data_IF_840087159661
#
_entry.id   IF_840087159661
#
_cell.length_a   1.000
_cell.length_b   1.000
_cell.length_c   1.000
_cell.angle_alpha   90.00
_cell.angle_beta   90.00
_cell.angle_gamma   90.00
#
_symmetry.space_group_name_H-M   'P 1'
#
loop_
_entity.id
_entity.type
_entity.pdbx_description
1 polymer ?
#
# COMPACT_ATOMS: atom_id res chain seq x y z
N UNK A 1 57.59 -44.66 81.77
CA UNK A 1 57.81 -45.27 80.73
C UNK A 1 56.06 -45.59 79.93
N UNK A 2 56.00 -44.98 78.71
CA UNK A 2 54.75 -43.79 78.06
C UNK A 2 53.54 -44.10 77.69
N UNK A 3 52.97 -43.56 76.98
CA UNK A 3 52.71 -42.36 76.54
C UNK A 3 51.00 -41.50 76.89
N UNK A 4 50.91 -40.25 77.42
CA UNK A 4 49.93 -39.38 76.98
C UNK A 4 49.31 -39.03 75.45
N UNK A 5 48.48 -38.86 75.39
CA UNK A 5 48.02 -38.74 74.24
C UNK A 5 46.65 -37.10 74.55
N UNK A 6 46.67 -36.15 74.26
CA UNK A 6 46.78 -34.94 74.37
C UNK A 6 45.67 -35.22 73.13
N UNK A 7 44.35 -34.17 73.60
CA UNK A 7 43.34 -34.12 72.79
C UNK A 7 43.31 -32.44 72.17
N UNK A 8 43.93 -32.31 70.58
CA UNK A 8 43.52 -31.44 70.12
C UNK A 8 42.38 -30.75 69.82
N UNK A 9 41.85 -29.38 70.44
CA UNK A 9 41.00 -28.76 70.07
C UNK A 9 41.35 -28.07 69.22
N UNK A 10 40.05 -28.75 67.92
CA UNK A 10 40.42 -27.85 66.57
C UNK A 10 39.18 -26.72 66.52
N UNK A 11 39.95 -25.23 66.44
CA UNK A 11 39.24 -24.20 66.29
C UNK A 11 38.51 -24.01 65.25
N UNK A 12 37.33 -23.47 65.47
CA UNK A 12 36.46 -23.54 63.96
C UNK A 12 36.97 -21.84 63.67
N UNK A 13 37.28 -22.41 62.37
CA UNK A 13 37.19 -20.83 61.47
C UNK A 13 36.61 -21.31 60.19
N UNK A 14 35.66 -20.15 60.18
CA UNK A 14 34.62 -19.72 59.49
C UNK A 14 34.33 -20.41 57.74
N UNK A 15 33.99 -21.18 57.72
CA UNK A 15 33.82 -21.67 56.05
C UNK A 15 32.51 -20.63 55.10
N UNK A 16 33.29 -19.34 54.79
CA UNK A 16 32.63 -18.35 54.17
C UNK A 16 32.42 -19.13 52.68
N UNK A 17 31.33 -20.08 52.29
CA UNK A 17 30.69 -20.41 51.10
C UNK A 17 31.21 -19.29 49.90
N UNK A 18 32.14 -19.48 49.38
CA UNK A 18 31.93 -19.16 47.70
C UNK A 18 30.35 -18.48 47.18
N UNK A 19 30.67 -17.22 47.33
CA UNK A 19 29.00 -16.25 46.62
C UNK A 19 29.41 -16.83 44.93
N UNK A 20 28.84 -17.98 44.69
CA UNK A 20 28.54 -17.47 43.31
C UNK A 20 28.25 -16.78 42.90
N UNK A 21 29.30 -15.78 41.80
CA UNK A 21 29.50 -14.51 41.20
C UNK A 21 28.25 -14.68 40.17
N UNK A 22 27.27 -14.76 40.52
CA UNK A 22 26.09 -14.00 39.40
C UNK A 22 26.91 -13.07 38.79
N UNK A 23 26.81 -13.70 36.98
CA UNK A 23 27.65 -12.08 36.31
C UNK A 23 26.23 -11.73 36.50
N UNK A 24 26.82 -10.39 36.68
CA UNK A 24 26.04 -9.32 36.46
C UNK A 24 25.58 -9.59 35.13
N UNK A 25 24.69 -9.47 34.45
CA UNK A 25 24.33 -9.06 32.72
C UNK A 25 24.41 -7.79 33.02
N UNK A 26 25.63 -7.14 31.58
CA UNK A 26 25.40 -5.49 32.33
C UNK A 26 24.04 -4.74 31.62
N UNK A 27 24.00 -3.86 32.62
CA UNK A 27 22.46 -3.12 32.69
C UNK A 27 22.53 -2.42 31.13
N UNK A 28 21.42 -2.62 30.21
CA UNK A 28 21.57 -1.83 28.99
C UNK A 28 21.68 -0.16 29.61
N UNK A 29 22.74 0.60 28.66
CA UNK A 29 22.97 1.92 28.60
C UNK A 29 22.24 2.55 27.91
N UNK A 30 21.39 3.38 28.26
CA UNK A 30 20.44 4.73 26.86
C UNK A 30 21.50 5.49 27.01
N UNK A 31 22.31 5.58 25.91
CA UNK A 31 23.10 6.54 24.98
C UNK A 31 22.40 7.42 24.60
N UNK A 32 22.80 9.08 25.22
CA UNK A 32 22.09 10.05 24.56
C UNK A 32 22.13 10.09 22.49
N UNK A 33 20.67 10.37 22.31
CA UNK A 33 20.93 10.47 20.57
C UNK A 33 21.88 11.32 20.29
N UNK A 34 23.02 11.03 19.21
CA UNK A 34 24.13 11.46 18.75
C UNK A 34 22.78 12.71 18.35
N UNK A 35 23.35 13.77 18.03
CA UNK A 35 22.82 15.78 17.94
C UNK A 35 22.79 15.02 15.99
N UNK A 36 21.33 14.82 15.49
CA UNK A 36 21.50 14.84 14.10
C UNK A 36 22.14 16.05 13.89
N UNK A 37 23.31 15.76 12.44
CA UNK A 37 23.40 17.43 11.88
C UNK A 37 22.63 17.50 11.25
N UNK A 38 22.42 19.09 11.11
CA UNK A 38 21.79 19.95 10.24
C UNK A 38 21.73 19.89 8.82
N UNK A 39 22.13 18.92 8.33
CA UNK A 39 22.76 19.00 7.28
C UNK A 39 22.22 17.82 6.29
N UNK A 40 20.80 18.40 5.83
CA UNK A 40 19.59 17.90 4.59
C UNK A 40 20.75 17.94 3.41
N UNK A 41 22.36 17.24 3.21
CA UNK A 41 22.39 17.81 2.00
C UNK A 41 23.37 16.44 1.68
N UNK A 42 22.96 15.72 0.20
CA UNK A 42 23.59 14.79 -0.62
C UNK A 42 22.86 13.73 -0.51
N UNK A 43 22.01 13.26 -0.50
CA UNK A 43 21.72 11.80 -0.68
C UNK A 43 20.63 11.86 -2.03
N UNK A 44 21.59 11.13 -3.37
CA UNK A 44 20.79 11.28 -4.58
C UNK A 44 19.45 10.34 -4.14
N UNK A 45 18.22 11.36 -4.72
CA UNK A 45 16.85 10.22 -4.17
C UNK A 45 16.63 9.36 -5.54
N UNK A 46 16.88 8.01 -4.91
CA UNK A 46 15.76 7.24 -6.06
C UNK A 46 15.24 6.08 -5.02
N UNK A 47 14.47 7.08 -4.58
CA UNK A 47 13.10 6.62 -3.64
C UNK A 47 12.00 8.38 -3.70
N UNK A 48 11.40 7.76 -3.26
CA UNK A 48 10.01 8.75 -3.62
C UNK A 48 10.18 9.92 -2.65
N UNK A 49 10.19 11.69 -3.46
CA UNK A 49 10.14 12.65 -2.27
C UNK A 49 9.41 12.11 -1.30
N UNK A 50 9.61 13.27 -0.07
CA UNK A 50 8.82 12.44 0.97
C UNK A 50 7.76 12.96 0.84
N UNK A 51 6.71 11.61 1.01
CA UNK A 51 5.28 11.52 0.66
C UNK A 51 4.63 12.42 1.54
N UNK A 52 3.42 13.32 0.53
CA UNK A 52 2.91 14.76 1.36
C UNK A 52 2.52 14.78 2.63
N UNK A 53 2.74 15.28 3.66
CA UNK A 53 2.68 15.51 5.41
C UNK A 53 1.17 15.02 5.43
N UNK A 54 1.39 13.72 5.64
CA UNK A 54 -0.06 12.78 6.14
C UNK A 54 -0.11 11.27 5.88
N UNK A 55 0.94 10.53 5.51
CA UNK A 55 1.36 8.78 5.44
C UNK A 55 1.05 8.39 6.97
N UNK A 56 0.76 9.00 8.37
CA UNK A 56 0.83 8.46 9.40
C UNK A 56 -1.06 7.87 9.58
N UNK A 57 -1.19 6.85 9.34
CA UNK A 57 -2.30 6.30 9.45
C UNK A 57 -2.38 5.55 11.01
N UNK A 58 -3.68 5.43 11.57
CA UNK A 58 -3.58 5.14 13.09
C UNK A 58 -4.72 5.23 13.67
N UNK A 59 -5.11 5.04 14.54
CA UNK A 59 -5.68 5.28 15.70
C UNK A 59 -6.93 4.34 15.96
N UNK A 60 -7.23 3.20 15.30
CA UNK A 60 -7.99 2.23 15.78
C UNK A 60 -7.41 1.35 16.90
N UNK A 61 -7.87 0.76 17.80
CA UNK A 61 -7.76 0.36 19.17
C UNK A 61 -7.82 -1.09 18.72
N UNK A 62 -7.11 -1.88 19.19
CA UNK A 62 -7.18 -3.29 19.27
C UNK A 62 -7.14 -4.36 21.02
N UNK A 63 -8.36 -5.08 21.15
CA UNK A 63 -7.93 -5.39 22.49
C UNK A 63 -7.11 -6.64 22.52
N UNK A 64 -5.94 -7.03 23.38
CA UNK A 64 -5.16 -8.01 22.99
C UNK A 64 -5.55 -8.89 24.12
N UNK A 65 -5.95 -9.89 23.83
CA UNK A 65 -6.34 -11.19 24.38
C UNK A 65 -5.55 -11.97 24.76
N UNK A 66 -5.51 -12.15 26.11
CA UNK A 66 -3.87 -13.46 26.69
C UNK A 66 -4.75 -14.51 27.22
N UNK A 67 -4.43 -15.89 27.59
CA UNK A 67 -4.96 -16.76 27.87
C UNK A 67 -5.30 -16.63 29.25
N UNK A 68 -4.82 -15.18 30.32
CA UNK A 68 -5.03 -14.89 31.98
C UNK A 68 -5.70 -13.96 31.68
N UNK A 69 -5.75 -12.91 30.68
CA UNK A 69 -6.54 -11.62 30.93
C UNK A 69 -6.52 -10.94 29.22
N UNK A 70 -6.94 -9.76 29.22
CA UNK A 70 -7.24 -8.58 28.43
C UNK A 70 -6.35 -7.33 28.51
N UNK A 71 -5.38 -6.97 27.48
CA UNK A 71 -5.50 -5.25 27.79
C UNK A 71 -5.99 -4.38 26.40
N UNK A 72 -7.41 -3.77 26.82
CA UNK A 72 -8.17 -3.47 25.83
C UNK A 72 -7.35 -1.95 25.59
N UNK A 73 -8.21 -1.90 24.06
CA UNK A 73 -8.03 -0.71 23.59
C UNK A 73 -6.74 -0.52 23.14
N UNK A 74 -5.60 -0.80 22.93
CA UNK A 74 -4.43 -0.63 22.48
C UNK A 74 -4.31 -0.31 21.33
N UNK A 75 -3.82 1.32 21.24
CA UNK A 75 -3.42 2.13 19.85
C UNK A 75 -1.65 1.26 19.25
N UNK A 76 -2.52 1.15 17.89
CA UNK A 76 -1.33 1.18 17.14
C UNK A 76 -1.71 2.20 15.90
N UNK A 77 -0.13 2.53 15.07
CA UNK A 77 -0.30 3.10 13.75
C UNK A 77 0.92 2.57 12.90
N UNK A 78 0.74 2.85 11.76
CA UNK A 78 1.75 2.89 10.91
C UNK A 78 2.02 3.92 9.74
N UNK A 79 3.45 3.97 9.91
CA UNK A 79 4.20 5.68 9.16
C UNK A 79 5.22 5.12 8.92
N UNK A 80 5.95 6.93 8.60
CA UNK A 80 7.48 7.38 7.79
C UNK A 80 8.27 7.59 9.22
N UNK A 81 8.79 6.56 9.92
CA UNK A 81 9.89 7.29 11.06
C UNK A 81 10.60 6.22 11.57
N UNK A 82 10.96 5.02 10.77
CA UNK A 82 11.38 3.72 10.90
C UNK A 82 12.92 3.52 10.83
N UNK A 83 13.71 2.82 11.64
CA UNK A 83 15.02 2.99 11.29
C UNK A 83 15.31 1.85 10.30
N UNK A 84 15.80 1.96 8.97
CA UNK A 84 16.21 1.25 7.93
C UNK A 84 16.78 -0.19 8.12
N UNK A 85 18.01 -0.16 8.67
CA UNK A 85 18.83 -0.80 9.41
C UNK A 85 18.17 -2.08 9.99
N UNK A 86 16.90 -1.93 10.38
CA UNK A 86 15.66 -2.96 11.45
C UNK A 86 14.72 -3.45 9.88
N UNK A 87 15.01 -2.88 8.56
CA UNK A 87 13.80 -3.47 8.13
C UNK A 87 13.78 -4.51 7.72
N UNK A 88 12.42 -5.19 7.79
CA UNK A 88 11.80 -6.52 7.15
C UNK A 88 11.00 -6.47 6.52
N UNK A 89 9.71 -7.48 6.53
CA UNK A 89 8.73 -7.38 5.95
C UNK A 89 7.36 -6.76 6.96
N UNK A 90 6.36 -5.89 6.35
CA UNK A 90 5.58 -4.99 6.84
C UNK A 90 4.83 -6.64 7.64
N UNK A 91 4.40 -7.19 7.35
CA UNK A 91 3.93 -8.47 7.96
C UNK A 91 4.65 -8.96 9.08
N UNK A 92 5.89 -8.42 9.24
CA UNK A 92 6.89 -9.17 10.56
C UNK A 92 6.61 -7.83 11.85
N UNK A 93 5.98 -7.02 11.38
CA UNK A 93 5.78 -5.64 12.22
C UNK A 93 6.74 -4.45 11.90
N UNK A 94 7.38 -4.67 10.93
CA UNK A 94 7.81 -3.31 9.98
C UNK A 94 7.10 -1.76 9.72
N UNK A 95 7.05 -0.84 10.09
CA UNK A 95 6.48 0.01 10.18
C UNK A 95 4.89 0.16 10.95
N UNK A 96 5.13 -0.39 12.14
CA UNK A 96 4.14 -0.57 13.13
C UNK A 96 4.73 0.33 14.24
N UNK A 97 3.99 1.01 14.71
CA UNK A 97 4.22 1.41 16.17
C UNK A 97 3.33 1.30 17.44
N UNK A 98 3.44 0.62 18.85
CA UNK A 98 2.33 0.48 19.74
C UNK A 98 2.55 1.84 20.51
N UNK A 99 2.02 2.18 21.47
CA UNK A 99 1.51 3.13 22.52
C UNK A 99 2.93 2.66 23.97
N UNK A 100 3.71 3.30 24.48
CA UNK A 100 4.27 3.11 25.44
C UNK A 100 3.54 2.53 26.55
N UNK A 101 2.74 3.22 26.93
CA UNK A 101 1.57 2.35 28.11
C UNK A 101 1.08 0.91 28.24
N UNK A 102 0.52 0.70 27.14
CA UNK A 102 0.68 -0.85 26.10
C UNK A 102 1.62 -1.53 26.54
N UNK A 103 2.92 -1.33 26.11
CA UNK A 103 4.33 -1.57 26.05
C UNK A 103 4.45 -1.92 27.77
N UNK A 104 4.42 -1.31 28.49
CA UNK A 104 5.15 -1.14 29.73
C UNK A 104 4.11 -2.51 30.89
N UNK A 105 2.63 -1.92 30.46
CA UNK A 105 1.50 -3.12 31.12
C UNK A 105 2.10 -4.80 30.42
N UNK A 106 2.04 -4.49 29.13
CA UNK A 106 2.59 -5.90 28.62
C UNK A 106 3.61 -6.86 29.76
N UNK A 107 4.97 -5.93 29.58
CA UNK A 107 5.81 -5.93 30.18
C UNK A 107 5.74 -6.65 31.44
N UNK A 108 5.22 -5.86 32.56
CA UNK A 108 4.34 -6.12 33.57
C UNK A 108 3.89 -7.15 33.77
N UNK A 109 2.54 -7.45 33.20
CA UNK A 109 2.14 -9.16 32.87
C UNK A 109 2.94 -9.99 32.48
N UNK A 110 4.27 -9.87 32.02
CA UNK A 110 4.66 -11.04 31.93
C UNK A 110 5.91 -11.24 33.43
N UNK A 111 6.04 -10.12 33.97
CA UNK A 111 6.83 -10.07 34.97
C UNK A 111 6.29 -11.00 36.15
N UNK A 112 4.84 -10.32 35.93
CA UNK A 112 4.25 -11.08 36.79
C UNK A 112 4.02 -12.14 36.30
N UNK A 113 4.28 -13.13 35.73
CA UNK A 113 3.92 -14.71 35.06
C UNK A 113 2.95 -15.17 34.63
N UNK A 114 1.97 -13.98 34.69
CA UNK A 114 0.49 -13.90 33.61
C UNK A 114 0.28 -14.13 32.37
N UNK A 115 1.41 -13.18 31.58
CA UNK A 115 1.72 -13.87 30.18
C UNK A 115 3.42 -14.14 29.82
N UNK A 116 3.58 -15.05 29.12
CA UNK A 116 4.36 -15.39 28.42
C UNK A 116 5.03 -14.80 27.29
N UNK A 117 6.19 -14.28 27.18
CA UNK A 117 6.89 -13.81 25.91
C UNK A 117 6.66 -13.82 24.59
N UNK A 118 6.30 -15.54 24.59
CA UNK A 118 6.20 -16.18 23.49
C UNK A 118 4.95 -15.66 23.36
N UNK A 119 3.57 -15.65 23.81
CA UNK A 119 2.30 -15.39 23.43
C UNK A 119 1.97 -13.75 23.24
N UNK A 120 2.72 -13.46 24.33
CA UNK A 120 3.03 -11.40 23.86
C UNK A 120 3.42 -11.13 22.35
N UNK A 121 4.70 -11.98 22.02
CA UNK A 121 5.31 -11.46 20.85
C UNK A 121 4.13 -12.52 19.51
N UNK A 122 3.46 -13.78 19.77
CA UNK A 122 2.58 -13.93 18.72
C UNK A 122 1.35 -13.19 18.50
N UNK A 123 0.88 -12.32 19.65
CA UNK A 123 -0.11 -11.59 19.69
C UNK A 123 0.17 -10.41 18.69
N UNK A 124 1.18 -9.85 19.29
CA UNK A 124 1.83 -8.37 18.32
C UNK A 124 1.80 -8.63 16.58
N UNK A 125 2.32 -9.80 16.43
CA UNK A 125 2.18 -10.43 15.16
C UNK A 125 0.73 -10.71 14.49
N UNK A 126 -0.04 -11.01 15.40
CA UNK A 126 -0.97 -11.37 15.05
C UNK A 126 -2.19 -10.29 14.72
N UNK A 127 -1.66 -8.85 15.31
CA UNK A 127 -2.06 -7.80 15.67
C UNK A 127 -2.15 -6.76 14.12
N UNK A 128 -0.41 -6.87 13.56
CA UNK A 128 -0.36 -6.61 12.48
C UNK A 128 -1.52 -7.36 11.16
N UNK A 129 -1.17 -8.29 11.45
CA UNK A 129 -2.37 -9.02 9.68
C UNK A 129 -3.76 -8.25 10.12
N UNK A 130 -4.35 -8.41 11.54
CA UNK A 130 -5.58 -7.88 11.55
C UNK A 130 -5.73 -6.54 11.20
N UNK A 131 -4.65 -5.19 11.52
CA UNK A 131 -4.68 -4.22 10.81
C UNK A 131 -3.94 -3.92 9.55
N UNK A 132 -3.08 -4.64 9.00
CA UNK A 132 -2.65 -4.30 7.38
C UNK A 132 -4.18 -3.93 6.61
N UNK A 133 -4.80 -4.82 6.38
CA UNK A 133 -5.69 -3.77 5.58
C UNK A 133 -6.56 -2.76 5.75
N UNK A 134 -6.70 -2.63 7.19
CA UNK A 134 -7.76 -1.18 8.44
C UNK A 134 -6.62 -0.25 7.52
N UNK A 135 -4.86 -0.28 7.70
CA UNK A 135 -4.30 1.04 7.61
C UNK A 135 -3.63 0.88 6.31
N UNK A 136 -4.38 0.27 5.19
CA UNK A 136 -3.81 0.09 4.43
C UNK A 136 -2.22 -0.31 3.51
N UNK A 137 -1.64 -1.04 4.67
CA UNK A 137 -0.30 -1.48 4.74
C UNK A 137 0.61 -1.67 3.37
N UNK A 138 -0.69 -2.46 2.31
CA UNK A 138 -0.09 -2.41 0.95
C UNK A 138 0.09 -1.76 0.10
N UNK A 139 -0.36 0.03 0.87
CA UNK A 139 0.18 0.80 -0.53
C UNK A 139 1.72 1.06 0.03
N UNK A 140 2.71 0.73 1.26
CA UNK A 140 4.17 1.12 1.55
C UNK A 140 4.81 -0.13 0.62
N UNK A 141 4.00 -1.36 0.48
CA UNK A 141 5.10 -2.58 -0.28
C UNK A 141 5.24 -2.20 -1.48
N UNK A 142 6.41 -3.07 -2.01
CA UNK A 142 6.91 -3.21 -3.47
C UNK A 142 6.02 -3.12 -4.53
N UNK A 143 4.93 -2.62 -5.82
CA UNK A 143 4.58 -2.37 -6.52
C UNK A 143 4.61 -3.70 -7.05
N UNK A 144 5.95 -4.51 -7.57
CA UNK A 144 5.91 -5.62 -8.34
C UNK A 144 6.08 -6.92 -7.60
N UNK A 145 5.90 -6.63 -6.38
CA UNK A 145 5.78 -8.17 -5.34
C UNK A 145 4.01 -8.57 -5.05
N UNK A 146 3.69 -7.02 -4.69
CA UNK A 146 1.92 -6.86 -4.87
C UNK A 146 1.37 -7.70 -5.59
N UNK A 147 2.15 -7.13 -6.90
CA UNK A 147 1.69 -7.69 -8.70
C UNK A 147 1.72 -9.09 -8.19
N UNK A 148 2.71 -10.08 -8.19
CA UNK A 148 3.02 -11.14 -8.05
C UNK A 148 2.10 -11.84 -7.50
N UNK A 149 1.77 -11.67 -5.98
CA UNK A 149 1.25 -12.20 -5.03
C UNK A 149 -0.11 -12.06 -5.42
N UNK A 150 -0.57 -11.18 -5.36
CA UNK A 150 -2.48 -10.51 -6.59
C UNK A 150 -2.60 -11.92 -7.87
N UNK A 151 -1.40 -11.85 -8.84
CA UNK A 151 -1.94 -12.87 -9.57
C UNK A 151 -1.90 -14.21 -9.14
N UNK A 152 -1.22 -14.50 -8.31
CA UNK A 152 -1.01 -16.02 -7.82
C UNK A 152 -2.37 -16.26 -7.29
N UNK A 153 -2.92 -15.52 -6.39
CA UNK A 153 -4.17 -15.71 -5.47
C UNK A 153 -5.36 -15.35 -6.54
N UNK A 154 -4.99 -14.63 -7.80
CA UNK A 154 -6.38 -14.12 -8.87
C UNK A 154 -6.89 -12.52 -8.14
N UNK A 155 -6.46 -12.78 -6.86
CA UNK A 155 -6.88 -11.23 -6.75
C UNK A 155 -7.08 -10.82 -5.46
N UNK A 156 -6.55 -9.67 -5.03
CA UNK A 156 -6.27 -9.07 -3.81
C UNK A 156 -7.83 -7.63 -3.13
N UNK A 157 -7.69 -7.70 -1.69
CA UNK A 157 -8.45 -6.85 -1.53
C UNK A 157 -8.95 -5.62 -2.64
N UNK A 158 -7.94 -4.85 -2.77
CA UNK A 158 -7.65 -3.51 -3.64
C UNK A 158 -8.54 -4.01 -5.26
N UNK A 159 -7.89 -5.50 -5.58
CA UNK A 159 -9.07 -5.61 -6.50
C UNK A 159 -10.51 -5.75 -6.34
N UNK A 160 -10.85 -5.91 -5.61
CA UNK A 160 -12.54 -6.45 -5.08
C UNK A 160 -12.73 -5.24 -4.67
N UNK A 161 -12.18 -3.89 -3.86
CA UNK A 161 -12.59 -2.78 -3.86
C UNK A 161 -13.02 -1.76 -5.24
N UNK A 162 -11.67 -1.92 -6.18
CA UNK A 162 -11.71 -1.44 -7.47
C UNK A 162 -12.82 -2.03 -8.42
N UNK A 163 -12.94 -3.28 -8.34
CA UNK A 163 -13.77 -4.08 -9.34
C UNK A 163 -15.18 -3.80 -10.30
N UNK A 164 -16.09 -2.93 -9.33
CA UNK A 164 -17.22 -2.16 -9.21
C UNK A 164 -16.27 -0.76 -10.64
N UNK A 165 -15.48 -0.35 -10.50
CA UNK A 165 -15.10 1.24 -10.68
C UNK A 165 -14.70 0.06 -12.30
N UNK A 166 -13.65 -0.67 -12.15
CA UNK A 166 -13.27 -1.55 -13.61
C UNK A 166 -14.26 -1.90 -14.29
N UNK A 167 -15.10 -2.78 -14.02
CA UNK A 167 -16.88 -2.88 -14.97
C UNK A 167 -17.29 -1.92 -15.62
N UNK A 168 -17.62 -0.49 -14.83
CA UNK A 168 -18.04 0.85 -15.38
C UNK A 168 -17.01 1.42 -16.53
N UNK A 169 -15.66 1.20 -16.92
CA UNK A 169 -14.90 1.54 -17.63
C UNK A 169 -15.13 0.34 -18.99
N UNK A 170 -15.08 -0.84 -18.66
CA UNK A 170 -15.56 -2.00 -19.49
C UNK A 170 -16.55 -1.91 -20.46
N UNK A 171 -17.69 -1.61 -19.38
CA UNK A 171 -19.18 -0.80 -20.21
C UNK A 171 -18.95 -0.03 -20.42
N UNK A 172 -18.54 1.36 -20.37
CA UNK A 172 -18.02 2.73 -21.28
C UNK A 172 -16.58 2.56 -22.93
N UNK A 173 -16.57 1.16 -22.41
CA UNK A 173 -15.63 1.14 -23.52
C UNK A 173 -16.13 -0.33 -24.40
N UNK A 174 -17.40 -1.09 -23.96
CA UNK A 174 -18.34 -1.80 -24.94
C UNK A 174 -18.97 -1.01 -25.24
N UNK A 175 -19.42 0.19 -24.91
CA UNK A 175 -20.68 1.33 -25.81
C UNK A 175 -19.63 1.87 -26.87
N UNK A 176 -18.58 2.73 -26.49
CA UNK A 176 -17.64 3.66 -27.61
C UNK A 176 -17.36 2.17 -28.84
N UNK A 177 -17.06 1.34 -28.62
CA UNK A 177 -16.44 0.39 -29.32
C UNK A 177 -17.80 -0.29 -30.31
N UNK A 178 -19.02 -0.45 -29.74
CA UNK A 178 -20.31 -0.51 -30.49
C UNK A 178 -20.32 0.48 -31.20
N UNK A 179 -20.40 1.94 -31.00
CA UNK A 179 -21.01 3.14 -31.91
C UNK A 179 -19.76 3.02 -32.96
N UNK A 180 -18.50 2.85 -32.50
CA UNK A 180 -16.58 2.93 -33.95
C UNK A 180 -17.78 2.13 -34.95
N UNK A 181 -18.26 0.91 -34.40
CA UNK A 181 -18.66 0.13 -35.49
C UNK A 181 -19.46 0.32 -36.47
N UNK A 182 -20.15 1.54 -36.54
CA UNK A 182 -21.48 2.27 -37.08
C UNK A 182 -21.39 3.57 -37.62
N UNK A 183 -19.80 3.92 -38.21
CA UNK A 183 -19.92 5.20 -39.11
C UNK A 183 -20.49 5.90 -39.29
N UNK A 184 -22.04 5.23 -40.34
CA UNK A 184 -22.90 5.94 -40.82
C UNK A 184 -24.00 6.91 -40.01
N UNK A 185 -24.27 5.71 -38.70
CA UNK A 185 -25.15 6.61 -37.81
C UNK A 185 -24.03 7.97 -36.45
N UNK A 186 -22.90 7.43 -36.67
CA UNK A 186 -22.27 7.83 -35.56
C UNK A 186 -20.63 7.87 -36.42
N UNK A 187 -21.33 9.86 -37.25
CA UNK A 187 -20.18 9.85 -38.48
C UNK A 187 -19.36 10.50 -37.60
N UNK A 188 -18.92 10.76 -36.46
CA UNK A 188 -17.76 12.20 -35.37
C UNK A 188 -17.40 11.18 -34.69
N UNK A 189 -16.13 11.57 -34.07
CA UNK A 189 -15.72 10.60 -32.82
C UNK A 189 -14.75 11.91 -32.09
N UNK A 190 -14.83 12.02 -31.16
CA UNK A 190 -13.98 12.70 -30.12
C UNK A 190 -13.13 12.44 -29.36
N UNK A 191 -11.73 12.54 -29.41
CA UNK A 191 -10.68 11.92 -28.62
C UNK A 191 -10.49 13.37 -27.71
N UNK A 192 -9.24 13.12 -27.26
CA UNK A 192 -8.71 13.62 -25.81
C UNK A 192 -8.49 15.89 -26.40
N UNK A 193 -8.17 15.22 -27.69
CA UNK A 193 -7.06 16.57 -28.57
C UNK A 193 -8.07 17.06 -29.43
N UNK A 194 -9.46 16.63 -30.11
CA UNK A 194 -10.25 17.07 -30.84
C UNK A 194 -11.42 15.98 -31.15
N UNK A 195 -12.36 16.77 -32.12
CA UNK A 195 -13.07 15.56 -32.98
C UNK A 195 -12.67 15.63 -34.09
N UNK A 196 -13.21 14.30 -34.77
CA UNK A 196 -12.75 13.81 -36.05
C UNK A 196 -13.55 12.99 -36.62
N UNK A 197 -13.92 12.78 -38.04
CA UNK A 197 -14.82 11.89 -38.39
C UNK A 197 -14.35 10.59 -38.13
N UNK A 198 -15.80 9.38 -37.83
CA UNK A 198 -15.11 8.05 -37.32
C UNK A 198 -14.53 7.25 -38.32
N UNK A 199 -14.05 7.24 -39.68
CA UNK A 199 -13.44 6.81 -40.71
C UNK A 199 -12.00 7.56 -40.52
N UNK A 200 -12.06 8.76 -39.73
CA UNK A 200 -10.65 9.37 -39.98
C UNK A 200 -9.48 8.21 -39.62
N UNK A 201 -8.22 8.43 -40.90
CA UNK A 201 -6.94 7.25 -40.27
C UNK A 201 -6.06 7.60 -38.97
N UNK A 202 -6.66 8.78 -38.31
CA UNK A 202 -6.25 8.96 -36.64
C UNK A 202 -6.77 7.74 -35.77
N UNK A 203 -8.51 8.11 -36.25
CA UNK A 203 -9.44 7.34 -35.24
C UNK A 203 -8.85 5.80 -35.55
N UNK A 204 -8.91 5.36 -36.70
CA UNK A 204 -8.47 3.87 -36.86
C UNK A 204 -7.01 3.32 -36.48
N UNK A 205 -6.24 4.50 -36.45
CA UNK A 205 -4.66 3.79 -35.75
C UNK A 205 -4.74 3.93 -34.22
N UNK A 206 -5.51 4.94 -33.67
CA UNK A 206 -5.48 4.91 -31.82
C UNK A 206 -6.52 4.02 -31.67
N UNK A 207 -7.87 3.57 -32.67
CA UNK A 207 -8.44 2.21 -31.63
C UNK A 207 -7.91 0.92 -32.08
N UNK A 208 -8.46 0.18 -31.33
CA UNK A 208 -7.64 -1.45 -31.46
C UNK A 208 -9.02 -1.53 -32.68
N UNK A 209 -7.56 -2.49 -33.37
CA UNK A 209 -8.20 -3.30 -34.48
C UNK A 209 -8.97 -4.26 -34.15
N UNK A 210 -8.96 -5.12 -32.97
CA UNK A 210 -10.05 -5.88 -32.01
C UNK A 210 -10.07 -5.47 -30.60
N UNK A 211 -11.47 -5.05 -30.65
CA UNK A 211 -11.56 -5.10 -29.13
C UNK A 211 -13.05 -5.84 -28.72
N UNK A 212 -12.65 -7.10 -27.75
CA UNK A 212 -12.99 -7.98 -27.21
C UNK A 212 -13.35 -7.21 -25.44
N UNK A 213 -14.30 -7.37 -24.67
CA UNK A 213 -14.41 -7.73 -23.47
C UNK A 213 -13.53 -8.80 -22.79
N UNK A 214 -12.47 -8.61 -21.92
CA UNK A 214 -11.97 -9.57 -20.97
C UNK A 214 -12.93 -10.17 -20.33
N UNK A 215 -12.89 -11.23 -20.47
CA UNK A 215 -13.18 -13.12 -19.37
C UNK A 215 -12.58 -13.88 -19.54
N UNK A 216 -12.76 -14.60 -18.17
CA UNK A 216 -12.17 -15.65 -17.25
C UNK A 216 -10.50 -15.13 -16.96
N UNK A 217 -9.30 -15.50 -17.31
CA UNK A 217 -8.12 -15.20 -17.16
C UNK A 217 -7.58 -13.95 -17.85
N UNK A 218 -8.32 -13.76 -18.87
CA UNK A 218 -7.86 -12.55 -19.58
C UNK A 218 -8.83 -10.79 -18.77
N UNK A 219 -9.69 -11.56 -18.15
CA UNK A 219 -10.40 -10.13 -17.29
C UNK A 219 -9.60 -9.89 -15.66
N UNK A 220 -9.15 -10.95 -15.19
CA UNK A 220 -8.21 -11.28 -13.82
C UNK A 220 -6.93 -10.12 -14.23
N UNK A 221 -6.50 -10.55 -15.26
CA UNK A 221 -5.06 -9.80 -15.68
C UNK A 221 -5.29 -8.61 -15.69
N UNK A 222 -5.95 -8.22 -16.55
CA UNK A 222 -7.06 -6.59 -17.15
C UNK A 222 -7.12 -5.98 -15.46
N UNK A 223 -7.80 -6.46 -14.74
CA UNK A 223 -8.29 -5.95 -13.19
C UNK A 223 -7.01 -5.92 -12.56
N UNK A 224 -5.95 -6.48 -12.50
CA UNK A 224 -4.95 -6.22 -11.98
C UNK A 224 -3.74 -5.62 -12.35
N UNK A 225 -3.99 -5.33 -14.20
CA UNK A 225 -2.91 -4.05 -14.30
C UNK A 225 -4.19 -3.10 -13.66
N UNK A 226 -5.13 -2.82 -14.12
CA UNK A 226 -5.92 -1.50 -13.71
C UNK A 226 -5.57 -1.10 -12.41
N UNK A 227 -5.67 -2.25 -11.16
CA UNK A 227 -5.17 -1.67 -9.87
C UNK A 227 -4.24 -1.42 -9.55
N UNK A 228 -2.94 -2.02 -10.05
CA UNK A 228 -1.79 -2.14 -9.98
C UNK A 228 -0.88 -1.48 -10.65
N UNK A 229 -1.13 -1.17 -11.93
CA UNK A 229 0.12 -0.60 -12.84
C UNK A 229 -0.59 1.24 -12.71
N UNK A 230 -1.73 1.39 -12.00
CA UNK A 230 -2.33 2.90 -12.39
C UNK A 230 -1.75 3.52 -10.77
N UNK A 231 -1.23 4.60 -10.75
CA UNK A 231 -0.45 5.39 -9.30
C UNK A 231 -2.38 5.37 -8.91
N UNK A 232 -1.92 5.07 -7.46
CA UNK A 232 -3.54 5.15 -6.30
C UNK A 232 -4.14 6.40 -6.27
N UNK A 233 -3.13 7.16 -6.93
CA UNK A 233 -3.97 8.60 -6.51
C UNK A 233 -3.91 9.14 -8.50
N UNK A 234 -3.59 8.36 -9.60
CA UNK A 234 -4.42 8.70 -11.07
C UNK A 234 -5.70 8.51 -10.82
N UNK A 235 -5.96 9.28 -11.38
CA UNK A 235 -7.57 9.44 -12.12
C UNK A 235 -7.87 8.44 -13.10
N UNK A 236 -9.61 8.49 -13.54
CA UNK A 236 -10.12 7.75 -14.14
C UNK A 236 -9.54 8.28 -15.53
N UNK A 237 -9.22 8.87 -16.31
CA UNK A 237 -8.90 9.82 -17.02
C UNK A 237 -7.17 8.55 -17.64
N UNK A 238 -6.15 8.45 -16.47
CA UNK A 238 -5.34 8.00 -17.03
C UNK A 238 -5.08 6.49 -17.57
N UNK A 239 -6.39 5.30 -16.94
CA UNK A 239 -6.84 4.45 -17.55
C UNK A 239 -6.86 4.06 -19.41
N UNK A 240 -7.54 5.32 -19.78
CA UNK A 240 -8.25 5.27 -21.20
C UNK A 240 -6.63 5.62 -22.00
N UNK A 241 -5.09 5.59 -21.20
CA UNK A 241 -4.36 5.58 -21.62
C UNK A 241 -3.82 4.07 -22.23
N UNK A 242 -4.50 3.14 -22.25
CA UNK A 242 -3.99 1.17 -22.46
C UNK A 242 -4.26 1.43 -24.41
N UNK A 243 -3.73 1.17 -25.09
CA UNK A 243 -4.10 0.42 -26.30
C UNK A 243 -5.08 -0.83 -26.70
N UNK A 244 -5.49 -1.00 -25.94
CA UNK A 244 -6.11 -2.07 -25.62
C UNK A 244 -7.71 -1.74 -25.60
N UNK A 245 -8.11 -0.52 -25.30
CA UNK A 245 -9.52 -0.14 -25.26
C UNK A 245 -9.41 0.86 -26.08
N UNK A 246 -11.00 1.19 -26.45
CA UNK A 246 -11.46 2.21 -27.83
C UNK A 246 -11.23 3.71 -26.56
N UNK A 247 -10.91 4.56 -27.14
CA UNK A 247 -10.76 6.16 -26.21
C UNK A 247 -11.35 7.04 -27.18
N UNK A 248 -11.77 6.54 -28.59
CA UNK A 248 -13.01 7.92 -29.16
C UNK A 248 -14.39 7.59 -29.11
N UNK A 249 -14.92 8.84 -28.79
CA UNK A 249 -16.04 8.48 -28.39
C UNK A 249 -17.19 8.99 -29.68
N UNK A 250 -17.35 7.70 -30.33
CA UNK A 250 -18.14 8.42 -31.52
C UNK A 250 -19.58 8.60 -30.91
N UNK A 251 -20.02 9.68 -32.10
CA UNK A 251 -21.16 10.83 -31.81
C UNK A 251 -21.86 10.63 -33.33
N UNK A 252 -23.17 10.90 -33.05
CA UNK A 252 -23.95 11.33 -33.93
C UNK A 252 -23.83 12.78 -34.54
N UNK A 253 -24.43 13.76 -35.24
CA UNK A 253 -23.82 14.91 -35.74
C UNK A 253 -24.69 16.13 -34.52
N UNK A 254 -26.07 15.69 -33.67
CA UNK A 254 -25.85 16.21 -32.96
C UNK A 254 -25.42 16.69 -31.57
N UNK A 255 -25.23 15.41 -31.20
CA UNK A 255 -24.26 14.79 -30.27
C UNK A 255 -22.86 15.85 -30.18
N UNK A 256 -22.35 16.09 -31.72
CA UNK A 256 -21.11 16.23 -32.22
C UNK A 256 -21.09 17.52 -31.70
N UNK A 257 -22.49 18.39 -32.27
CA UNK A 257 -22.89 19.63 -32.08
C UNK A 257 -22.67 20.51 -30.74
N UNK A 258 -23.49 19.30 -29.97
CA UNK A 258 -23.54 19.95 -28.30
C UNK A 258 -21.72 19.71 -27.46
N UNK A 259 -21.20 18.97 -28.31
CA UNK A 259 -19.71 18.86 -27.98
C UNK A 259 -18.79 19.94 -27.75
N UNK A 260 -19.12 20.12 -28.93
CA UNK A 260 -18.19 21.91 -29.60
C UNK A 260 -18.88 22.71 -29.02
N UNK A 261 -19.86 22.60 -28.51
CA UNK A 261 -20.68 23.97 -27.52
C UNK A 261 -19.86 24.29 -26.33
N UNK A 262 -20.28 22.97 -25.56
CA UNK A 262 -19.52 22.39 -24.06
C UNK A 262 -17.96 23.03 -24.42
N UNK A 263 -17.38 22.55 -25.08
CA UNK A 263 -15.90 22.68 -25.20
C UNK A 263 -15.14 24.33 -26.02
N UNK A 264 -16.43 24.77 -26.29
CA UNK A 264 -16.06 26.17 -27.43
C UNK A 264 -16.33 27.38 -26.25
N UNK A 265 -15.74 27.32 -25.17
CA UNK A 265 -15.77 28.60 -24.13
C UNK A 265 -16.00 30.00 -25.01
N UNK A 266 -16.59 31.07 -24.27
CA UNK A 266 -17.36 32.37 -24.83
C UNK A 266 -15.95 33.15 -25.37
N UNK A 267 -14.35 32.68 -25.28
CA UNK A 267 -13.48 33.36 -25.91
C UNK A 267 -12.60 32.29 -27.22
N UNK A 268 -13.62 31.03 -27.61
CA UNK A 268 -13.03 31.08 -28.76
C UNK A 268 -11.71 30.15 -28.96
N UNK A 269 -11.73 29.02 -27.94
CA UNK A 269 -10.80 27.82 -28.09
C UNK A 269 -9.59 28.17 -27.27
N UNK A 270 -9.34 26.82 -26.35
CA UNK A 270 -8.31 26.83 -25.65
C UNK A 270 -8.17 24.75 -25.74
N UNK A 271 -9.60 24.56 -25.73
CA UNK A 271 -9.22 23.07 -25.89
C UNK A 271 -10.19 21.90 -26.71
N UNK A 272 -10.07 22.81 -27.99
CA UNK A 272 -11.24 22.66 -29.41
C UNK A 272 -9.60 22.63 -30.51
N UNK A 273 -9.26 21.69 -30.91
CA UNK A 273 -8.81 21.49 -32.75
C UNK A 273 -9.35 20.54 -33.43
N UNK A 274 -10.25 21.03 -33.91
CA UNK A 274 -10.35 20.09 -35.67
C UNK A 274 -9.31 19.43 -36.29
N UNK A 275 -9.69 18.29 -36.54
CA UNK A 275 -8.33 17.41 -37.18
C UNK A 275 -8.39 18.06 -38.49
N UNK A 276 -6.80 18.59 -38.58
CA UNK A 276 -6.32 19.08 -39.55
C UNK A 276 -6.61 18.34 -41.03
N UNK A 277 -6.85 16.89 -40.77
CA UNK A 277 -6.79 15.94 -42.18
C UNK A 277 -8.47 15.82 -42.47
N UNK A 278 -9.53 15.88 -41.55
CA UNK A 278 -10.46 15.32 -41.49
C UNK A 278 -11.53 16.85 -41.55
N UNK A 279 -11.32 18.05 -41.06
CA UNK A 279 -12.08 19.24 -41.31
C UNK A 279 -13.59 19.19 -41.01
N UNK A 280 -13.96 18.10 -40.20
CA UNK A 280 -15.42 17.66 -40.18
C UNK A 280 -16.48 18.68 -40.36
N UNK A 281 -17.09 18.69 -41.83
CA UNK A 281 -18.86 19.45 -41.78
C UNK A 281 -19.70 19.51 -40.59
N UNK A 282 -19.60 20.25 -39.95
CA UNK A 282 -21.27 19.77 -38.99
C UNK A 282 -22.11 20.54 -39.05
#
# INVERSE_FOLDING_TARGET
MPKKKQKKRARHRGGTQPVTRRELVPQPRISTPAETPDTYEGLEPWGPEPGPVGYSTGGEAVDINFATGTLPAVRLGFGELFAQERRRAIREGWGFTVELPAVLELLEQIDEGRVNALDARNYLAQSVDLLYDAFRCFEAEDPDELRATCREAGRCPLCDERRPWFEGLLDGSDARWQRLQQPEEYPFAAGQHGLHETTCSVVRRETPSNYARPIGDAYVAALNAFCHTVDPHSSREDFEGSRDYPRFQAMTAQEARQWVTERTGPKGGRNYKRCQRCAPPL
#
